data_IF_945841358934
#
_entry.id   IF_945841358934
#
_cell.length_a   1.000
_cell.length_b   1.000
_cell.length_c   1.000
_cell.angle_alpha   90.00
_cell.angle_beta   90.00
_cell.angle_gamma   90.00
#
_symmetry.space_group_name_H-M   'P 1'
#
loop_
_entity.id
_entity.type
_entity.pdbx_description
1 polymer ?
#
# COMPACT_ATOMS: atom_id res chain seq x y z
N UNK A 1 33.82 -16.08 22.78
CA UNK A 1 32.37 -16.15 22.14
C UNK A 1 31.67 -15.94 23.30
N UNK A 2 30.48 -15.50 23.51
CA UNK A 2 29.45 -15.18 25.04
C UNK A 2 28.66 -16.35 25.04
N UNK A 3 28.32 -16.84 26.38
CA UNK A 3 27.68 -17.84 26.67
C UNK A 3 26.34 -18.38 26.19
N UNK A 4 25.66 -19.35 25.98
CA UNK A 4 24.62 -19.87 25.11
C UNK A 4 23.48 -19.40 25.78
N UNK A 5 22.74 -18.37 25.19
CA UNK A 5 21.83 -17.69 25.88
C UNK A 5 20.68 -18.45 26.43
N UNK A 6 19.67 -18.37 27.54
CA UNK A 6 18.15 -19.27 27.98
C UNK A 6 17.37 -19.08 26.35
N UNK A 7 17.22 -18.59 25.61
CA UNK A 7 16.55 -18.11 24.74
C UNK A 7 16.75 -17.81 23.38
N UNK A 8 15.90 -18.45 22.46
CA UNK A 8 15.93 -18.21 21.08
C UNK A 8 15.25 -17.44 20.77
N UNK A 9 15.67 -16.34 19.83
CA UNK A 9 14.53 -15.61 18.69
C UNK A 9 13.97 -15.93 18.09
N UNK A 10 12.50 -16.40 17.94
CA UNK A 10 11.60 -16.93 16.75
C UNK A 10 10.50 -15.35 16.04
N UNK A 11 10.54 -15.71 14.79
CA UNK A 11 9.87 -15.05 14.16
C UNK A 11 8.31 -15.46 13.81
N UNK A 12 7.49 -14.70 14.61
CA UNK A 12 6.03 -15.72 13.85
C UNK A 12 5.68 -14.17 12.35
N UNK A 13 4.93 -15.19 11.75
CA UNK A 13 4.24 -14.46 10.69
C UNK A 13 2.57 -14.34 10.83
N UNK A 14 2.08 -13.72 10.77
CA UNK A 14 0.64 -13.24 11.07
C UNK A 14 -0.32 -12.36 10.05
N UNK A 15 -1.60 -12.83 9.71
CA UNK A 15 -2.70 -12.20 8.86
C UNK A 15 -2.47 -10.68 9.67
N UNK A 16 -2.14 -9.64 9.04
CA UNK A 16 -2.33 -8.27 9.62
C UNK A 16 -3.34 -7.56 8.75
N UNK A 17 -4.07 -8.43 7.65
CA UNK A 17 -5.45 -7.38 6.98
C UNK A 17 -5.09 -7.52 5.41
N UNK A 18 -5.28 -6.65 4.90
CA UNK A 18 -5.57 -6.37 3.33
C UNK A 18 -4.76 -4.70 2.64
N UNK A 19 -4.28 -4.53 2.45
CA UNK A 19 -4.12 -3.24 1.56
C UNK A 19 -4.87 -3.87 0.07
N UNK A 20 -6.01 -2.37 -0.06
CA UNK A 20 -6.12 -2.32 -1.58
C UNK A 20 -5.76 -1.25 -2.09
N UNK A 21 -5.46 -0.95 -3.53
CA UNK A 21 -4.68 -0.30 -4.16
C UNK A 21 -5.93 0.19 -5.70
N UNK A 22 -5.41 1.40 -5.85
CA UNK A 22 -5.85 2.00 -7.11
C UNK A 22 -5.34 3.08 -7.77
N UNK A 23 -4.83 3.05 -8.85
CA UNK A 23 -4.46 4.07 -9.78
C UNK A 23 -4.91 4.31 -11.38
N UNK A 24 -4.60 5.76 -11.50
CA UNK A 24 -5.45 6.21 -12.45
C UNK A 24 -4.47 7.30 -13.32
N UNK A 25 -4.24 7.15 -14.33
CA UNK A 25 -3.58 8.36 -15.34
C UNK A 25 -4.05 9.25 -15.23
N UNK A 26 -3.49 10.83 -15.30
CA UNK A 26 -3.99 12.15 -16.04
C UNK A 26 -2.54 12.35 -17.09
N UNK A 27 -2.76 13.21 -18.21
CA UNK A 27 -1.81 13.53 -19.45
C UNK A 27 -2.47 14.98 -19.95
N UNK A 28 -1.87 15.86 -20.25
CA UNK A 28 -1.74 16.85 -20.91
C UNK A 28 -2.01 17.74 -19.60
N UNK A 29 -2.88 19.18 -20.78
CA UNK A 29 -3.25 20.17 -19.94
C UNK A 29 -3.93 20.42 -18.78
N UNK A 30 -3.41 20.46 -17.31
CA UNK A 30 -3.63 20.69 -16.04
C UNK A 30 -3.91 18.92 -15.43
N UNK A 31 -2.88 17.83 -16.21
CA UNK A 31 -2.99 16.74 -15.35
C UNK A 31 -2.58 16.99 -14.28
N UNK A 32 -1.77 17.11 -13.45
CA UNK A 32 -1.90 17.63 -11.84
C UNK A 32 -2.98 17.84 -11.11
N UNK A 33 -3.83 18.83 -11.95
CA UNK A 33 -4.97 19.33 -11.16
C UNK A 33 -6.08 18.01 -10.85
N UNK A 34 -5.90 17.85 -11.82
CA UNK A 34 -7.41 16.61 -12.45
C UNK A 34 -6.54 15.54 -11.61
N UNK A 35 -5.42 15.13 -11.26
CA UNK A 35 -4.61 14.13 -10.53
C UNK A 35 -5.41 14.25 -8.85
N UNK A 36 -4.60 15.73 -8.66
CA UNK A 36 -5.08 16.39 -7.04
C UNK A 36 -7.17 16.09 -6.65
N UNK A 37 -7.60 16.33 -7.67
CA UNK A 37 -8.98 16.86 -7.70
C UNK A 37 -9.55 14.97 -7.78
N UNK A 38 -9.01 14.34 -8.77
CA UNK A 38 -8.95 13.07 -8.23
C UNK A 38 -9.52 12.24 -6.77
N UNK A 39 -7.66 12.68 -6.54
CA UNK A 39 -7.67 12.28 -5.07
C UNK A 39 -8.52 12.72 -3.80
N UNK A 40 -8.39 14.01 -4.19
CA UNK A 40 -9.44 14.67 -3.03
C UNK A 40 -11.04 13.85 -3.13
N UNK A 41 -11.65 13.57 -4.36
CA UNK A 41 -12.80 12.94 -4.41
C UNK A 41 -13.13 11.31 -3.70
N UNK A 42 -11.65 10.45 -4.36
CA UNK A 42 -11.83 9.50 -3.34
C UNK A 42 -11.58 9.83 -2.13
N UNK A 43 -10.89 10.49 -1.26
CA UNK A 43 -10.83 10.38 0.08
C UNK A 43 -11.63 11.31 0.77
N UNK A 44 -12.56 12.07 0.27
CA UNK A 44 -14.38 12.06 0.90
C UNK A 44 -14.80 11.12 1.05
N UNK A 45 -15.13 10.53 -0.46
CA UNK A 45 -15.70 9.26 -0.24
C UNK A 45 -15.73 7.89 0.78
N UNK A 46 -14.12 7.96 0.46
CA UNK A 46 -14.09 6.52 1.50
C UNK A 46 -12.95 6.97 2.56
N UNK A 47 -12.55 7.92 2.09
CA UNK A 47 -11.00 7.85 3.24
C UNK A 47 -11.41 7.83 4.42
N UNK A 48 -12.52 8.35 5.25
CA UNK A 48 -12.33 8.00 6.55
C UNK A 48 -13.07 6.61 7.19
N UNK A 49 -13.54 5.80 6.13
CA UNK A 49 -13.08 4.30 6.48
C UNK A 49 -12.17 3.67 7.23
N UNK A 50 -10.92 3.91 7.05
CA UNK A 50 -9.78 3.34 7.00
C UNK A 50 -8.91 4.79 8.09
N UNK A 51 -8.34 3.19 9.34
CA UNK A 51 -7.14 4.16 9.75
C UNK A 51 -5.57 4.40 8.90
N UNK A 52 -5.68 3.66 7.98
CA UNK A 52 -4.26 4.25 7.07
C UNK A 52 -4.66 4.07 5.58
N UNK A 53 -4.67 5.47 5.61
CA UNK A 53 -5.13 5.71 3.38
C UNK A 53 -4.30 6.76 3.13
N UNK A 54 -3.51 5.96 2.05
CA UNK A 54 -2.27 7.30 1.30
C UNK A 54 -2.92 7.60 -0.08
N UNK A 55 -1.96 8.59 -0.45
CA UNK A 55 -2.38 9.17 -1.52
C UNK A 55 -1.11 9.07 -2.59
N UNK A 56 -0.88 9.34 -3.51
CA UNK A 56 0.28 9.33 -3.95
C UNK A 56 0.25 10.14 -5.31
N UNK A 57 0.97 10.94 -5.60
CA UNK A 57 1.31 11.40 -7.28
C UNK A 57 2.19 11.30 -7.85
N UNK A 58 2.42 9.91 -8.32
CA UNK A 58 3.68 9.14 -9.05
C UNK A 58 3.80 10.26 -9.92
N UNK A 59 5.08 10.73 -10.61
CA UNK A 59 5.60 11.46 -11.20
C UNK A 59 5.80 13.03 -11.13
N UNK A 60 4.97 13.41 -10.09
CA UNK A 60 5.22 14.43 -8.99
C UNK A 60 5.72 15.11 -7.97
N UNK A 61 4.94 13.75 -6.91
CA UNK A 61 5.33 14.40 -5.63
C UNK A 61 5.71 12.73 -4.52
N UNK A 62 5.18 11.98 -5.17
CA UNK A 62 5.48 10.57 -4.45
C UNK A 62 7.25 10.13 -3.78
N UNK A 63 8.33 10.57 -4.00
CA UNK A 63 9.21 10.13 -3.63
C UNK A 63 10.13 11.26 -2.79
N UNK A 64 9.19 12.80 -2.84
CA UNK A 64 10.11 13.78 -2.21
C UNK A 64 9.13 14.50 -1.31
N UNK A 65 8.03 14.23 -1.43
CA UNK A 65 7.17 15.01 -1.14
C UNK A 65 6.58 16.57 -1.84
N UNK A 66 6.19 17.35 -1.49
CA UNK A 66 5.48 18.41 -2.15
C UNK A 66 6.46 19.90 -1.97
N UNK A 67 7.25 19.72 -0.79
CA UNK A 67 7.99 20.81 -0.28
C UNK A 67 9.12 20.63 -1.71
N UNK A 68 9.64 19.33 -2.45
CA UNK A 68 10.67 19.48 -2.96
C UNK A 68 10.36 19.42 -4.54
N UNK A 69 8.77 19.44 -4.73
CA UNK A 69 7.88 19.48 -5.88
C UNK A 69 7.45 20.48 -6.66
N UNK A 70 7.76 21.75 -5.77
CA UNK A 70 6.73 22.65 -6.31
C UNK A 70 7.53 23.68 -7.09
N UNK A 71 6.59 23.88 -7.89
CA UNK A 71 6.98 24.64 -9.25
C UNK A 71 7.16 23.80 -10.32
N UNK A 72 7.45 21.90 -10.12
CA UNK A 72 7.82 20.85 -10.98
C UNK A 72 6.08 21.04 -11.70
N UNK A 73 6.06 21.08 -13.34
CA UNK A 73 5.22 20.63 -13.99
C UNK A 73 5.22 19.41 -14.87
N UNK A 74 4.30 18.50 -14.34
CA UNK A 74 4.46 17.10 -14.95
C UNK A 74 3.49 16.55 -16.15
N UNK A 75 4.19 16.22 -17.38
CA UNK A 75 2.71 16.36 -18.33
C UNK A 75 1.94 15.22 -18.22
N UNK A 76 2.55 14.71 -17.19
CA UNK A 76 1.97 13.07 -16.92
C UNK A 76 2.01 12.65 -15.34
N UNK A 77 0.65 12.26 -14.70
CA UNK A 77 0.61 11.91 -13.52
C UNK A 77 -0.22 10.94 -13.03
N UNK A 78 0.22 10.31 -12.49
CA UNK A 78 -0.29 8.23 -11.75
C UNK A 78 -0.93 9.05 -10.62
N UNK A 79 -1.83 9.30 -10.09
CA UNK A 79 -2.50 8.82 -8.72
C UNK A 79 -2.46 7.79 -8.92
N UNK A 80 -2.02 7.35 -7.54
CA UNK A 80 -2.00 6.06 -6.63
C UNK A 80 -2.70 5.86 -5.55
N UNK A 81 -3.89 5.52 -5.00
CA UNK A 81 -4.29 5.35 -3.58
C UNK A 81 -3.84 4.33 -3.13
N UNK A 82 -3.68 4.04 -1.89
CA UNK A 82 -3.79 2.76 -0.90
C UNK A 82 -4.78 3.00 0.44
N UNK A 83 -4.99 2.02 0.92
CA UNK A 83 -5.36 1.61 2.21
C UNK A 83 -5.35 0.32 2.97
N UNK A 84 -4.96 0.39 4.11
CA UNK A 84 -4.97 -1.06 4.80
C UNK A 84 -6.56 -1.04 5.30
N UNK A 85 -6.91 -2.38 6.09
CA UNK A 85 -8.27 -2.55 6.25
C UNK A 85 -8.27 -4.42 6.83
N UNK A 86 -8.48 -4.61 8.02
CA UNK A 86 -8.65 -5.93 8.51
C UNK A 86 -10.07 -6.88 7.69
N UNK A 87 -10.43 -5.61 7.33
CA UNK A 87 -11.82 -6.44 5.99
C UNK A 87 -11.66 -6.26 4.49
N UNK A 88 -11.60 -7.55 3.99
CA UNK A 88 -10.75 -7.45 2.51
C UNK A 88 -11.48 -6.33 1.58
N UNK A 89 -13.83 -7.15 1.78
CA UNK A 89 -13.97 -6.44 1.18
C UNK A 89 -14.31 -4.47 0.78
N UNK A 90 -13.79 -4.08 2.53
CA UNK A 90 -12.98 -2.55 2.50
C UNK A 90 -12.04 -2.52 1.92
N UNK A 91 -10.70 -3.43 1.98
CA UNK A 91 -9.69 -3.08 1.13
C UNK A 91 -9.77 -2.93 -0.24
N UNK A 92 -10.51 -3.76 -0.57
CA UNK A 92 -10.88 -4.20 -2.33
C UNK A 92 -11.86 -2.57 -2.54
N UNK A 93 -12.95 -2.35 -2.39
CA UNK A 93 -13.54 -0.78 -2.54
C UNK A 93 -12.53 0.20 -3.22
N UNK A 94 -11.37 0.13 -2.40
CA UNK A 94 -9.96 1.63 -2.64
C UNK A 94 -9.78 1.39 -4.34
N UNK A 95 -9.77 0.00 -4.83
CA UNK A 95 -9.41 0.19 -6.32
C UNK A 95 -10.91 0.24 -6.95
N UNK A 96 -11.90 -0.21 -6.68
CA UNK A 96 -13.10 -0.29 -7.31
C UNK A 96 -13.85 1.26 -7.68
N UNK A 97 -13.46 2.49 -6.52
CA UNK A 97 -13.76 3.81 -6.25
C UNK A 97 -12.88 4.67 -7.06
N UNK A 98 -10.98 3.52 -7.20
CA UNK A 98 -10.67 4.71 -8.64
C UNK A 98 -10.68 4.08 -10.15
N UNK A 99 -11.06 2.96 -10.08
CA UNK A 99 -11.71 2.56 -11.33
C UNK A 99 -12.96 3.44 -11.98
N UNK A 100 -14.04 3.53 -10.96
CA UNK A 100 -15.15 4.49 -11.12
C UNK A 100 -14.92 5.85 -12.06
N UNK A 101 -13.68 6.34 -10.94
CA UNK A 101 -13.59 7.60 -11.86
C UNK A 101 -13.73 8.11 -13.36
N UNK A 102 -13.09 6.64 -14.32
CA UNK A 102 -13.54 6.63 -15.80
C UNK A 102 -14.75 7.39 -15.79
N UNK A 103 -15.51 7.01 -15.38
CA UNK A 103 -17.31 7.69 -15.67
C UNK A 103 -17.41 8.89 -14.55
N UNK A 104 -16.88 8.84 -13.23
CA UNK A 104 -17.59 9.94 -12.40
C UNK A 104 -16.55 11.10 -11.98
N UNK A 105 -15.19 10.39 -12.13
CA UNK A 105 -14.15 11.28 -11.93
C UNK A 105 -13.75 12.63 -13.07
N UNK A 106 -12.73 13.51 -12.67
CA UNK A 106 -12.05 14.77 -14.14
C UNK A 106 -11.75 13.89 -15.05
N UNK A 107 -11.98 14.76 -16.05
CA UNK A 107 -12.23 13.98 -17.95
C UNK A 107 -10.64 13.80 -18.44
N UNK A 108 -10.62 12.34 -18.56
CA UNK A 108 -9.35 12.20 -19.30
C UNK A 108 -8.38 11.11 -18.41
N UNK A 109 -8.99 10.36 -17.45
CA UNK A 109 -8.49 9.68 -16.85
C UNK A 109 -8.40 8.20 -17.82
N UNK A 110 -7.10 7.42 -17.59
CA UNK A 110 -6.86 6.50 -18.51
C UNK A 110 -5.72 5.36 -17.85
N UNK A 111 -5.82 4.17 -17.86
CA UNK A 111 -4.83 3.43 -17.55
C UNK A 111 -5.22 2.63 -15.92
N UNK A 112 -6.48 2.57 -15.64
CA UNK A 112 -6.40 2.57 -14.56
C UNK A 112 -6.63 1.05 -14.19
N UNK A 113 -5.77 0.53 -12.61
CA UNK A 113 -5.42 -0.64 -12.42
C UNK A 113 -5.83 -0.39 -11.12
N UNK A 114 -5.98 -2.09 -10.30
CA UNK A 114 -6.29 -2.08 -8.99
C UNK A 114 -5.71 -3.08 -8.73
N UNK A 115 -4.97 -3.38 -7.38
CA UNK A 115 -4.61 -4.47 -6.69
C UNK A 115 -5.54 -4.91 -5.38
N UNK A 116 -5.28 -5.84 -4.55
CA UNK A 116 -5.66 -6.84 -3.00
C UNK A 116 -4.59 -7.58 -3.22
N UNK A 117 -4.07 -7.06 -2.11
CA UNK A 117 -3.02 -7.67 -1.17
C UNK A 117 -3.19 -7.83 0.03
N UNK A 118 -3.24 -9.34 0.33
CA UNK A 118 -2.78 -9.77 1.38
C UNK A 118 -1.98 -9.06 2.82
N UNK A 119 -1.43 -8.58 3.68
CA UNK A 119 -0.60 -8.18 4.55
C UNK A 119 -0.54 -9.29 5.54
N UNK A 120 0.86 -10.00 5.03
CA UNK A 120 1.71 -10.64 6.41
C UNK A 120 2.18 -9.81 7.23
N UNK A 121 2.06 -9.67 8.66
CA UNK A 121 2.97 -8.71 9.76
C UNK A 121 3.86 -10.14 10.09
N UNK A 122 5.30 -9.24 11.36
CA UNK A 122 6.16 -10.34 11.85
C UNK A 122 6.40 -9.77 12.89
N UNK A 123 6.16 -10.72 14.07
CA UNK A 123 6.87 -10.52 15.02
C UNK A 123 7.21 -11.37 15.76
N UNK A 124 8.50 -10.96 16.51
CA UNK A 124 9.77 -11.39 17.12
C UNK A 124 9.05 -11.30 18.47
N UNK A 125 9.23 -12.68 18.98
CA UNK A 125 9.12 -13.27 20.55
C UNK A 125 10.28 -14.11 20.89
N UNK A 126 10.61 -14.34 22.39
CA UNK A 126 11.47 -14.95 23.43
C UNK A 126 11.02 -16.15 22.96
N UNK A 127 11.16 -17.68 23.10
CA UNK A 127 11.15 -18.57 23.43
C UNK A 127 12.25 -19.47 24.26
N UNK A 128 12.06 -20.17 25.16
CA UNK A 128 12.75 -20.89 26.11
C UNK A 128 13.35 -21.91 25.14
N UNK A 129 14.56 -21.99 24.98
CA UNK A 129 15.63 -22.83 24.47
C UNK A 129 15.03 -24.07 24.43
N UNK A 130 14.63 -24.94 25.66
CA UNK A 130 14.63 -26.20 26.06
C UNK A 130 13.17 -26.67 25.49
N UNK A 131 12.25 -25.87 25.00
CA UNK A 131 10.98 -26.11 24.37
C UNK A 131 11.14 -26.32 22.50
N UNK A 132 12.38 -26.27 21.97
CA UNK A 132 12.52 -26.53 20.96
C UNK A 132 13.26 -27.51 20.94
N UNK A 133 12.68 -28.31 20.25
CA UNK A 133 13.70 -29.43 19.87
C UNK A 133 13.84 -29.50 18.39
N UNK A 134 15.24 -29.38 17.85
CA UNK A 134 15.47 -29.21 16.42
C UNK A 134 15.83 -30.70 15.81
N UNK A 135 15.37 -30.83 14.92
CA UNK A 135 14.78 -32.04 14.06
C UNK A 135 16.06 -32.06 12.67
N UNK A 136 16.58 -32.59 12.23
CA UNK A 136 18.04 -32.88 11.50
C UNK A 136 17.94 -33.88 10.93
N UNK A 137 17.82 -33.48 9.51
CA UNK A 137 17.52 -34.69 8.28
C UNK A 137 18.95 -33.97 7.60
N UNK A 138 19.55 -35.45 7.05
CA UNK A 138 21.16 -35.58 6.08
C UNK A 138 19.87 -36.29 4.93
N UNK A 139 20.38 -35.89 3.79
CA UNK A 139 20.46 -35.83 2.21
C UNK A 139 21.65 -36.46 1.48
N UNK A 140 21.88 -37.67 1.53
CA UNK A 140 23.25 -37.76 0.89
C UNK A 140 22.85 -37.79 -0.62
N UNK A 141 23.48 -36.77 -1.43
CA UNK A 141 23.79 -36.57 -2.78
C UNK A 141 24.27 -37.42 -3.88
#
# INVERSE_FOLDING_TARGET
GKPKPETLKVSVGYQAGWIGEGEISYAGAHAVERAKLAGEIIHKRIGDHFDEFRVDYIGLSSLHGESLSQGSSSYEVRLRIAAKSKNQALAQLVGEEVEALYTNGPAGGSGARKYLSEVIGVVSILMNRDQIHPHIQVFKS
#
